data_IF_143945455468
#
_entry.id   IF_143945455468
#
_cell.length_a   1.000
_cell.length_b   1.000
_cell.length_c   1.000
_cell.angle_alpha   90.00
_cell.angle_beta   90.00
_cell.angle_gamma   90.00
#
_symmetry.space_group_name_H-M   'P 1'
#
loop_
_entity.id
_entity.type
_entity.pdbx_description
1 polymer ?
#
# COMPACT_ATOMS: atom_id res chain seq x y z
N UNK A 1 -25.34 -1.59 6.57
CA UNK A 1 -24.50 -1.30 6.99
C UNK A 1 -23.83 0.21 6.43
N UNK A 2 -23.94 0.77 7.29
CA UNK A 2 -23.92 2.25 7.11
C UNK A 2 -22.12 2.32 7.51
N UNK A 3 -21.66 3.31 6.03
CA UNK A 3 -20.31 4.06 6.19
C UNK A 3 -20.24 5.73 6.48
N UNK A 4 -19.47 5.74 7.86
CA UNK A 4 -19.76 7.50 8.47
C UNK A 4 -18.80 7.78 8.75
N UNK A 5 -18.43 9.22 8.97
CA UNK A 5 -16.89 9.59 9.05
C UNK A 5 -17.21 9.92 10.14
N UNK A 6 -15.71 10.69 10.49
CA UNK A 6 -15.60 11.27 12.45
C UNK A 6 -17.17 12.10 12.57
N UNK A 7 -17.66 12.89 11.82
CA UNK A 7 -18.58 13.76 12.51
C UNK A 7 -20.34 13.06 12.21
N UNK A 8 -20.40 11.84 12.07
CA UNK A 8 -21.49 10.99 12.00
C UNK A 8 -22.01 11.28 10.50
N UNK A 9 -21.07 12.15 9.32
CA UNK A 9 -21.72 12.42 7.92
C UNK A 9 -21.53 11.10 7.10
N UNK A 10 -22.34 10.76 6.06
CA UNK A 10 -21.96 9.95 5.37
C UNK A 10 -20.32 10.74 3.94
N UNK A 11 -19.38 9.64 4.31
CA UNK A 11 -17.76 10.16 3.65
C UNK A 11 -18.46 10.42 2.39
N UNK A 12 -17.70 12.03 1.69
CA UNK A 12 -18.20 12.31 0.41
C UNK A 12 -17.41 11.83 -0.45
N UNK A 13 -16.02 10.37 -0.35
CA UNK A 13 -16.05 9.43 -0.98
C UNK A 13 -16.25 8.81 -1.75
N UNK A 14 -17.61 8.14 -1.22
CA UNK A 14 -18.50 7.10 -1.25
C UNK A 14 -18.58 6.24 -2.27
N UNK A 15 -18.55 7.67 -3.64
CA UNK A 15 -19.55 7.17 -4.71
C UNK A 15 -18.31 7.58 -5.98
N UNK A 16 -16.80 7.78 -5.34
CA UNK A 16 -15.85 7.97 -6.09
C UNK A 16 -14.57 6.73 -6.59
N UNK A 17 -14.24 6.73 -7.47
CA UNK A 17 -13.50 5.63 -7.57
C UNK A 17 -11.51 6.45 -6.64
N UNK A 18 -11.20 4.88 -6.45
CA UNK A 18 -10.20 4.52 -5.49
C UNK A 18 -8.90 5.05 -6.48
N UNK A 19 -7.75 5.80 -5.84
CA UNK A 19 -6.54 6.33 -6.45
C UNK A 19 -5.96 5.13 -6.06
N UNK A 20 -5.32 4.37 -7.50
CA UNK A 20 -4.49 3.83 -6.90
C UNK A 20 -2.83 4.75 -7.46
N UNK A 21 -1.94 4.20 -6.65
CA UNK A 21 -0.48 4.46 -6.38
C UNK A 21 0.58 3.41 -6.67
N UNK A 22 1.73 3.36 -7.22
CA UNK A 22 2.56 2.61 -7.07
C UNK A 22 3.23 3.47 -6.07
N UNK A 23 4.55 2.26 -5.41
CA UNK A 23 5.38 2.65 -3.92
C UNK A 23 5.80 3.87 -4.20
N UNK A 24 6.61 4.01 -5.81
CA UNK A 24 7.45 5.16 -6.39
C UNK A 24 6.15 6.29 -6.21
N UNK A 25 5.50 6.36 -7.02
CA UNK A 25 4.28 7.40 -7.08
C UNK A 25 4.01 8.19 -5.19
N UNK A 26 4.09 7.02 -4.55
CA UNK A 26 3.88 7.31 -3.38
C UNK A 26 4.51 8.39 -2.50
N UNK A 27 5.97 7.31 -2.48
CA UNK A 27 7.03 8.22 -1.91
C UNK A 27 7.66 9.57 -2.79
N UNK A 28 7.19 10.20 -4.06
CA UNK A 28 7.17 11.26 -4.47
C UNK A 28 6.29 11.89 -4.35
N UNK A 29 5.05 11.43 -3.74
CA UNK A 29 4.17 12.26 -2.93
C UNK A 29 4.70 12.99 -1.59
N UNK A 30 4.94 12.06 -1.08
CA UNK A 30 5.65 12.16 0.64
C UNK A 30 7.08 13.14 0.49
N UNK A 31 7.86 12.89 -0.48
CA UNK A 31 9.14 13.46 -0.78
C UNK A 31 8.61 14.87 -0.63
N UNK A 32 7.53 15.10 -1.71
CA UNK A 32 7.49 16.77 -1.87
C UNK A 32 6.37 17.52 -0.79
N UNK A 33 6.12 16.64 0.25
CA UNK A 33 5.61 17.50 1.39
C UNK A 33 6.34 17.51 2.63
N UNK A 34 7.78 17.09 2.44
CA UNK A 34 8.76 16.72 3.45
C UNK A 34 8.76 15.85 4.41
N UNK A 35 7.95 14.48 4.12
CA UNK A 35 7.97 13.63 4.95
C UNK A 35 8.81 12.64 4.59
N UNK A 36 10.23 12.65 4.49
CA UNK A 36 10.95 11.63 3.90
C UNK A 36 10.87 10.10 4.79
N UNK A 37 10.92 9.20 3.87
CA UNK A 37 10.74 7.77 4.16
C UNK A 37 12.00 7.12 4.75
N UNK A 38 12.24 6.15 6.08
CA UNK A 38 12.73 5.53 6.15
C UNK A 38 13.41 3.98 5.66
N UNK A 39 14.13 3.39 6.49
CA UNK A 39 14.45 2.21 5.58
C UNK A 39 13.10 1.31 6.32
N UNK A 40 12.10 1.64 7.27
CA UNK A 40 11.23 0.45 7.72
C UNK A 40 9.62 1.10 6.68
N UNK A 41 9.96 1.72 5.60
CA UNK A 41 8.63 2.37 4.82
C UNK A 41 7.78 3.27 5.23
N UNK A 42 7.03 2.90 4.61
CA UNK A 42 5.68 4.31 4.74
C UNK A 42 5.13 3.97 5.95
N UNK A 43 5.38 4.90 7.25
CA UNK A 43 4.35 4.63 8.38
C UNK A 43 3.15 5.07 8.31
N UNK A 44 2.46 5.11 9.21
CA UNK A 44 0.89 5.51 9.64
C UNK A 44 0.38 7.20 9.59
N UNK A 45 1.70 7.83 10.01
CA UNK A 45 1.63 9.63 9.40
C UNK A 45 1.36 9.99 8.12
N UNK A 46 2.48 9.19 7.58
CA UNK A 46 2.60 9.02 5.77
C UNK A 46 1.53 8.44 4.70
N UNK A 47 0.89 7.32 5.34
CA UNK A 47 -0.25 7.14 5.34
C UNK A 47 -1.29 7.75 4.49
N UNK A 48 -1.56 8.33 6.16
CA UNK A 48 -2.73 9.50 6.12
C UNK A 48 -2.44 10.43 5.28
N UNK A 49 -1.29 10.99 5.32
CA UNK A 49 -1.02 12.25 4.33
C UNK A 49 -1.29 11.76 3.18
N UNK A 50 -0.80 10.54 2.69
CA UNK A 50 -1.31 10.20 1.35
C UNK A 50 -2.54 10.33 0.97
N UNK A 51 -3.64 9.88 1.84
CA UNK A 51 -4.92 9.85 1.92
C UNK A 51 -5.55 10.89 1.33
N UNK A 52 -5.10 11.73 2.77
CA UNK A 52 -4.97 13.65 2.87
C UNK A 52 -4.91 14.35 1.14
N UNK A 53 -3.37 13.66 0.96
CA UNK A 53 -3.82 14.28 -0.80
C UNK A 53 -4.37 13.93 -1.16
N UNK A 54 -4.79 12.60 -1.63
CA UNK A 54 -5.71 11.79 -2.60
C UNK A 54 -7.20 12.30 -2.19
N UNK A 55 -7.31 12.80 -0.98
CA UNK A 55 -9.35 12.70 -0.77
C UNK A 55 -9.84 11.93 -0.93
N UNK A 56 -9.71 10.71 -1.05
CA UNK A 56 -10.30 9.45 -1.12
C UNK A 56 -9.26 8.12 -0.41
N UNK A 57 -10.20 6.98 -0.58
CA UNK A 57 -9.10 5.83 -0.03
C UNK A 57 -7.86 5.53 -1.34
N UNK A 58 -6.90 5.02 -0.98
CA UNK A 58 -5.94 4.84 -1.58
C UNK A 58 -5.33 3.79 -1.81
N UNK A 59 -5.08 2.90 -2.87
CA UNK A 59 -4.78 1.58 -3.16
C UNK A 59 -2.87 1.95 -3.05
N UNK A 60 -2.10 1.66 -2.50
CA UNK A 60 -0.69 1.44 -2.80
C UNK A 60 0.17 0.67 -3.04
N UNK A 61 0.48 0.16 -4.13
CA UNK A 61 0.94 -1.00 -5.12
C UNK A 61 2.19 -1.11 -5.83
N UNK A 62 2.56 -2.38 -5.91
CA UNK A 62 3.89 -2.45 -6.67
C UNK A 62 5.34 -2.20 -5.63
N UNK A 63 4.99 -2.71 -4.18
CA UNK A 63 5.60 -2.75 -3.26
C UNK A 63 7.50 -3.34 -3.01
N UNK A 64 8.22 -2.57 -3.10
CA UNK A 64 9.71 -3.12 -2.93
C UNK A 64 9.87 -4.36 -2.60
N UNK A 65 10.31 -6.13 -3.15
CA UNK A 65 10.58 -6.73 -2.50
C UNK A 65 10.90 -6.94 -1.17
N UNK A 66 12.04 -6.35 -0.79
CA UNK A 66 12.65 -6.76 0.56
C UNK A 66 12.17 -5.94 1.74
N UNK A 67 10.99 -5.36 1.51
CA UNK A 67 10.17 -4.74 2.46
C UNK A 67 8.33 -5.62 2.60
N UNK A 68 8.76 -6.60 2.17
CA UNK A 68 7.48 -7.42 2.08
C UNK A 68 7.82 -8.85 1.69
N UNK A 69 6.93 -9.86 2.10
CA UNK A 69 6.50 -11.09 3.16
C UNK A 69 6.99 -11.88 1.75
N UNK A 70 7.88 -12.95 1.94
CA UNK A 70 8.70 -13.99 1.45
C UNK A 70 7.53 -14.76 0.12
N UNK A 71 6.12 -15.01 0.66
CA UNK A 71 4.98 -15.55 -0.65
C UNK A 71 4.42 -14.56 -0.94
N UNK A 72 4.49 -13.40 -1.45
CA UNK A 72 4.41 -12.11 -2.14
C UNK A 72 5.23 -12.35 -3.48
N UNK A 73 4.22 -12.49 -4.95
CA UNK A 73 5.05 -12.98 -6.49
C UNK A 73 5.55 -11.53 -6.76
N UNK A 74 6.52 -11.86 -7.08
CA UNK A 74 7.06 -10.92 -7.83
C UNK A 74 6.83 -10.19 -9.42
N UNK A 75 6.88 -8.76 -9.28
CA UNK A 75 6.35 -8.11 -10.33
C UNK A 75 6.89 -8.81 -11.41
N UNK A 76 6.42 -9.43 -12.82
CA UNK A 76 6.80 -9.76 -14.05
C UNK A 76 7.42 -8.12 -15.23
N UNK A 77 6.99 -7.16 -14.12
CA UNK A 77 7.84 -5.97 -15.53
C UNK A 77 8.77 -5.83 -14.42
N UNK A 78 9.25 -5.69 -13.02
CA UNK A 78 9.72 -5.62 -12.27
C UNK A 78 10.65 -6.29 -11.04
N UNK A 79 11.57 -7.57 -11.15
CA UNK A 79 11.78 -7.92 -10.23
C UNK A 79 12.52 -7.75 -8.45
N UNK A 80 12.77 -6.35 -8.62
CA UNK A 80 12.65 -5.74 -7.55
C UNK A 80 11.55 -5.52 -6.74
N UNK A 81 10.31 -5.65 -6.69
CA UNK A 81 8.83 -5.48 -6.94
C UNK A 81 8.38 -6.47 -6.32
N UNK A 82 7.08 -6.85 -5.79
CA UNK A 82 6.27 -7.35 -5.29
C UNK A 82 4.83 -7.32 -6.14
N UNK A 83 4.04 -7.63 -6.52
CA UNK A 83 2.67 -7.64 -7.15
C UNK A 83 1.65 -7.49 -5.36
N UNK A 84 2.08 -6.40 -4.50
CA UNK A 84 1.00 -6.63 -3.78
C UNK A 84 0.22 -5.00 -3.62
N UNK A 85 -0.50 -5.16 -2.59
CA UNK A 85 -1.23 -3.75 -2.51
C UNK A 85 -1.63 -3.37 -0.67
N UNK A 86 -1.67 -2.36 -0.85
CA UNK A 86 -2.33 -1.79 0.72
C UNK A 86 -3.23 -0.68 0.30
N UNK A 87 -4.70 -1.34 1.22
CA UNK A 87 -5.55 0.20 0.74
C UNK A 87 -5.40 0.76 2.43
N UNK A 88 -5.39 2.29 1.64
CA UNK A 88 -5.55 3.31 3.11
C UNK A 88 -6.34 4.11 2.83
N UNK A 89 -6.96 4.12 4.33
CA UNK A 89 -8.52 5.12 4.35
C UNK A 89 -8.31 5.85 5.39
N UNK A 90 -9.20 7.18 5.35
CA UNK A 90 -8.85 8.17 6.80
C UNK A 90 -9.15 7.76 7.70
N UNK A 91 -8.71 8.42 8.56
CA UNK A 91 -8.20 7.98 9.98
C UNK A 91 -7.63 6.91 10.90
N UNK A 92 -8.03 5.82 10.04
CA UNK A 92 -7.32 4.40 10.72
C UNK A 92 -5.73 4.70 9.73
N UNK A 93 -5.07 5.00 8.67
CA UNK A 93 -4.40 4.41 7.69
C UNK A 93 -4.71 3.50 7.45
N UNK A 94 -3.34 1.96 6.57
CA UNK A 94 -4.29 0.95 6.45
C UNK A 94 -5.08 0.12 6.84
N UNK A 95 -6.03 -0.38 6.22
CA UNK A 95 -7.26 -1.64 6.41
C UNK A 95 -7.17 -2.77 5.77
N UNK A 96 -6.64 -2.90 4.18
CA UNK A 96 -6.58 -3.88 3.94
C UNK A 96 -5.12 -4.05 3.26
N UNK A 97 -4.56 -5.28 3.69
CA UNK A 97 -2.61 -5.41 3.06
C UNK A 97 -3.15 -6.92 1.93
N UNK A 98 -3.18 -6.96 1.18
CA UNK A 98 -2.99 -7.82 -0.15
C UNK A 98 -1.68 -8.39 -0.90
N UNK A 99 -1.60 -9.04 -2.01
CA UNK A 99 -0.98 -9.56 -2.01
C UNK A 99 -1.41 -10.84 -3.45
N UNK A 100 -0.44 -10.87 -4.91
CA UNK A 100 -0.48 -11.82 -5.27
C UNK A 100 0.83 -13.14 -4.25
N UNK A 101 0.58 -14.49 -4.43
CA UNK A 101 0.96 -15.30 -3.90
C UNK A 101 1.62 -15.85 -5.21
N UNK A 102 3.22 -16.39 -4.68
CA UNK A 102 3.71 -16.57 -5.44
C UNK A 102 3.53 -17.99 -5.80
N UNK A 103 2.97 -18.95 -6.89
CA UNK A 103 2.09 -19.96 -7.25
C UNK A 103 3.66 -20.47 -7.77
N UNK A 104 4.50 -20.97 -8.55
CA UNK A 104 5.61 -21.39 -8.58
C UNK A 104 6.47 -22.05 -7.50
N UNK A 105 6.22 -23.26 -7.13
CA UNK A 105 6.97 -24.06 -6.06
C UNK A 105 8.49 -24.26 -6.15
N UNK A 106 9.12 -24.01 -7.10
CA UNK A 106 10.64 -23.94 -6.91
C UNK A 106 11.07 -22.68 -6.19
N UNK A 107 10.38 -21.52 -7.07
CA UNK A 107 10.32 -20.42 -6.33
C UNK A 107 10.05 -19.79 -4.70
N UNK A 108 8.69 -20.83 -4.68
CA UNK A 108 8.36 -20.27 -3.34
C UNK A 108 9.75 -21.03 -2.14
N UNK A 109 9.84 -21.62 -2.78
CA UNK A 109 11.12 -22.71 -1.99
C UNK A 109 11.90 -22.09 -1.41
N UNK A 110 12.97 -21.25 -2.25
CA UNK A 110 14.15 -20.40 -2.66
C UNK A 110 13.83 -19.28 -1.65
N UNK A 111 12.58 -18.92 -1.66
CA UNK A 111 12.14 -17.46 -0.51
C UNK A 111 12.08 -17.95 0.89
N UNK A 112 11.35 -19.33 1.27
CA UNK A 112 11.62 -19.91 2.49
C UNK A 112 12.51 -18.72 3.31
N UNK A 113 11.86 -18.21 4.26
CA UNK A 113 13.17 -17.83 5.46
C UNK A 113 13.72 -18.60 5.95
N UNK A 114 15.21 -18.33 6.24
CA UNK A 114 15.89 -19.42 6.85
C UNK A 114 15.25 -19.55 8.49
N UNK A 115 15.35 -20.72 9.31
CA UNK A 115 14.83 -20.92 10.39
C UNK A 115 15.51 -19.90 11.24
#
# INVERSE_FOLDING_TARGET
MFLIDKNNKVPIWLNKDFITLTYGDARNILDKKGLNITEEGINKEQELALVDYCKVPVFVTQWPKDMKSFYMKESPLDITKVDALDLLAPITGEIVGGSLREDDYDKLKDKLPSE
#
